data_IF_692853097666
#
_entry.id   IF_692853097666
#
_cell.length_a   1.000
_cell.length_b   1.000
_cell.length_c   1.000
_cell.angle_alpha   90.00
_cell.angle_beta   90.00
_cell.angle_gamma   90.00
#
_symmetry.space_group_name_H-M   'P 1'
#
loop_
_entity.id
_entity.type
_entity.pdbx_description
1 polymer ?
#
# COMPACT_ATOMS: atom_id res chain seq x y z
N UNK A 1 7.09 -42.96 17.19
CA UNK A 1 6.32 -44.17 17.63
C UNK A 1 7.65 -45.59 17.98
N UNK A 2 7.35 -45.59 18.96
CA UNK A 2 8.71 -46.97 19.68
C UNK A 2 8.05 -48.19 18.69
N UNK A 3 8.49 -48.51 17.80
CA UNK A 3 7.78 -49.84 17.09
C UNK A 3 7.88 -51.29 18.00
N UNK A 4 8.35 -50.79 19.39
CA UNK A 4 8.07 -52.12 20.16
C UNK A 4 6.66 -52.66 20.87
N UNK A 5 6.09 -51.40 21.47
CA UNK A 5 4.42 -51.44 21.88
C UNK A 5 3.85 -52.05 20.81
N UNK A 6 3.59 -51.40 19.62
CA UNK A 6 2.78 -51.96 18.72
C UNK A 6 3.09 -53.56 17.87
N UNK A 7 4.24 -53.74 18.07
CA UNK A 7 5.05 -55.11 18.23
C UNK A 7 4.23 -56.12 19.16
N UNK A 8 3.88 -55.91 20.11
CA UNK A 8 3.78 -56.02 21.55
C UNK A 8 2.35 -55.94 21.42
N UNK A 9 1.52 -55.59 21.21
CA UNK A 9 -0.03 -55.81 20.73
C UNK A 9 -0.02 -56.46 19.73
N UNK A 10 0.20 -56.56 18.31
CA UNK A 10 0.36 -57.15 17.56
C UNK A 10 1.00 -58.43 17.73
N UNK A 11 1.47 -59.10 18.40
CA UNK A 11 2.20 -60.47 18.86
C UNK A 11 1.33 -60.82 20.02
N UNK A 12 0.97 -60.14 20.49
CA UNK A 12 -0.46 -60.53 21.65
C UNK A 12 -2.30 -61.30 20.82
N UNK A 13 -2.10 -60.40 19.62
CA UNK A 13 -3.07 -60.06 18.71
C UNK A 13 -2.77 -61.53 17.53
N UNK A 14 -1.69 -62.14 17.19
CA UNK A 14 -1.21 -62.92 16.40
C UNK A 14 -1.14 -64.43 17.36
N UNK A 15 -0.62 -64.06 18.58
CA UNK A 15 -0.59 -65.30 19.40
C UNK A 15 -1.48 -65.69 20.26
N UNK A 16 -2.82 -64.90 19.56
CA UNK A 16 -4.42 -65.61 20.04
C UNK A 16 -4.76 -66.93 19.61
N UNK A 17 -4.97 -68.06 20.77
CA UNK A 17 -5.66 -69.10 20.78
C UNK A 17 -7.19 -68.77 20.35
N UNK A 18 -7.69 -69.82 20.05
CA UNK A 18 -9.17 -69.69 19.76
C UNK A 18 -10.27 -69.19 20.57
N UNK A 19 -10.77 -68.31 19.89
CA UNK A 19 -11.94 -67.14 20.52
C UNK A 19 -12.45 -67.87 22.22
N UNK A 20 -12.31 -69.21 22.35
CA UNK A 20 -13.12 -69.51 23.77
C UNK A 20 -12.09 -69.57 24.71
N UNK A 21 -10.60 -68.87 24.50
CA UNK A 21 -9.36 -68.97 25.30
C UNK A 21 -8.75 -67.70 26.05
N UNK A 22 -10.18 -66.33 26.13
CA UNK A 22 -9.15 -65.05 26.08
C UNK A 22 -10.07 -64.86 27.35
N UNK A 23 -8.65 -64.61 28.29
CA UNK A 23 -9.46 -64.15 29.62
C UNK A 23 -9.88 -62.86 29.82
N UNK A 24 -10.53 -62.54 30.88
CA UNK A 24 -10.70 -60.63 31.19
C UNK A 24 -9.22 -60.44 31.95
N UNK A 25 -8.12 -61.53 31.57
CA UNK A 25 -6.56 -60.73 32.63
C UNK A 25 -6.18 -60.00 31.03
N UNK A 26 -6.25 -61.05 29.76
CA UNK A 26 -6.03 -60.57 28.53
C UNK A 26 -6.51 -59.30 28.22
N UNK A 27 -7.57 -59.12 28.14
CA UNK A 27 -8.52 -57.89 27.72
C UNK A 27 -7.78 -57.06 28.89
N UNK A 28 -7.39 -57.06 30.15
CA UNK A 28 -7.14 -55.85 31.02
C UNK A 28 -5.60 -55.51 30.70
N UNK A 29 -4.93 -56.58 30.07
CA UNK A 29 -3.63 -56.07 29.92
C UNK A 29 -3.78 -55.13 28.61
N UNK A 30 -4.35 -56.19 27.45
CA UNK A 30 -4.52 -54.94 26.16
C UNK A 30 -5.00 -53.66 26.69
N UNK A 31 -6.07 -53.47 27.79
CA UNK A 31 -6.40 -52.10 27.90
C UNK A 31 -5.10 -50.77 28.49
N UNK A 32 -4.48 -51.76 29.29
CA UNK A 32 -3.39 -51.18 30.12
C UNK A 32 -2.77 -50.63 28.76
N UNK A 33 -1.67 -51.32 28.09
CA UNK A 33 -1.24 -51.20 27.11
C UNK A 33 -1.54 -49.95 25.93
N UNK A 34 -3.14 -49.91 26.03
CA UNK A 34 -3.89 -48.87 24.79
C UNK A 34 -3.36 -47.76 25.69
N UNK A 35 -3.60 -47.59 27.16
CA UNK A 35 -3.73 -46.35 27.76
C UNK A 35 -2.41 -46.16 28.21
N UNK A 36 -1.75 -47.07 28.45
CA UNK A 36 0.18 -46.11 27.85
C UNK A 36 0.54 -46.11 26.90
N UNK A 37 -0.04 -46.34 26.03
CA UNK A 37 0.44 -46.11 24.62
C UNK A 37 -0.45 -44.46 24.30
N UNK A 38 -1.59 -44.50 24.69
CA UNK A 38 -2.28 -43.06 24.01
C UNK A 38 -1.51 -42.50 25.27
N UNK A 39 -1.34 -42.54 26.32
CA UNK A 39 -1.33 -41.57 27.35
C UNK A 39 0.09 -40.52 26.94
N UNK A 40 0.94 -41.63 26.01
CA UNK A 40 2.18 -41.15 25.61
C UNK A 40 2.56 -40.27 24.09
N UNK A 41 1.14 -40.95 23.24
CA UNK A 41 1.14 -40.56 22.19
C UNK A 41 0.13 -39.04 22.27
N UNK A 42 -0.34 -38.81 23.36
CA UNK A 42 -0.83 -37.56 23.39
C UNK A 42 0.21 -36.00 24.35
N UNK A 43 0.65 -36.90 25.19
CA UNK A 43 1.91 -36.51 25.92
C UNK A 43 2.85 -35.52 24.54
N UNK A 44 3.23 -36.77 23.69
CA UNK A 44 3.98 -36.24 22.30
C UNK A 44 3.60 -34.95 21.65
N UNK A 45 2.33 -35.52 21.53
CA UNK A 45 1.18 -34.51 20.44
C UNK A 45 1.35 -33.01 21.22
N UNK A 46 0.95 -33.07 22.41
CA UNK A 46 1.13 -31.96 23.08
C UNK A 46 2.27 -30.93 23.19
N UNK A 47 3.45 -31.30 23.44
CA UNK A 47 4.73 -31.13 22.90
C UNK A 47 5.00 -30.34 22.02
N UNK A 48 4.74 -31.20 20.66
CA UNK A 48 4.72 -30.52 19.71
C UNK A 48 3.93 -29.33 19.08
N UNK A 49 2.86 -29.46 19.50
CA UNK A 49 1.51 -28.47 19.39
C UNK A 49 2.22 -27.04 20.11
N UNK A 50 2.40 -27.50 21.26
CA UNK A 50 3.20 -26.46 22.17
C UNK A 50 4.97 -25.70 21.01
N UNK A 51 5.11 -26.33 20.97
CA UNK A 51 6.32 -25.83 20.11
C UNK A 51 6.10 -25.59 19.19
N UNK A 52 4.81 -25.60 18.08
CA UNK A 52 4.58 -25.20 17.24
C UNK A 52 3.45 -23.95 16.94
N UNK A 53 3.08 -23.78 17.88
CA UNK A 53 2.35 -22.53 18.99
C UNK A 53 3.04 -21.99 19.29
N UNK A 54 3.99 -22.21 19.84
CA UNK A 54 5.17 -21.59 20.48
C UNK A 54 6.31 -20.70 19.04
N UNK A 55 6.64 -21.02 18.15
CA UNK A 55 7.07 -20.88 16.83
C UNK A 55 6.36 -19.75 16.39
N UNK A 56 5.20 -20.31 15.94
CA UNK A 56 4.02 -19.28 15.53
C UNK A 56 3.80 -18.32 16.16
N UNK A 57 3.82 -17.79 17.62
CA UNK A 57 3.79 -17.07 18.08
C UNK A 57 4.67 -16.17 18.18
N UNK A 58 5.96 -16.41 18.05
CA UNK A 58 7.48 -16.09 17.91
C UNK A 58 7.46 -14.97 16.50
N UNK A 59 7.36 -15.50 15.60
CA UNK A 59 6.71 -15.09 14.30
C UNK A 59 6.23 -14.02 14.14
N UNK A 60 4.99 -14.23 14.91
CA UNK A 60 3.93 -13.19 15.30
C UNK A 60 4.41 -11.66 15.66
N UNK A 61 5.03 -12.24 16.64
CA UNK A 61 5.84 -10.87 17.39
C UNK A 61 7.20 -10.43 16.96
N UNK A 62 7.75 -11.08 15.79
CA UNK A 62 9.08 -10.70 14.79
C UNK A 62 8.45 -9.83 13.71
N UNK A 63 6.94 -10.27 13.38
CA UNK A 63 6.54 -9.68 12.44
C UNK A 63 5.62 -8.35 12.84
N UNK A 64 5.30 -8.27 14.24
CA UNK A 64 4.73 -6.92 14.70
C UNK A 64 5.99 -5.96 15.48
N UNK A 65 6.83 -6.42 15.61
CA UNK A 65 8.23 -5.47 15.32
C UNK A 65 8.50 -4.69 14.23
N UNK A 66 8.59 -5.89 13.08
CA UNK A 66 8.98 -5.60 11.74
C UNK A 66 7.92 -4.10 11.28
N UNK A 67 6.87 -4.47 11.73
CA UNK A 67 5.77 -3.23 11.36
C UNK A 67 5.86 -2.31 12.12
N UNK A 68 6.08 -2.09 13.59
CA UNK A 68 6.64 -1.05 14.10
C UNK A 68 7.30 -0.48 13.01
N UNK A 69 8.81 -0.67 12.60
CA UNK A 69 10.24 -0.02 11.91
C UNK A 69 9.54 0.81 10.53
N UNK A 70 8.43 0.21 10.35
CA UNK A 70 7.80 0.70 8.69
C UNK A 70 7.04 2.35 9.34
N UNK A 71 7.30 2.75 10.63
CA UNK A 71 6.45 4.20 10.85
C UNK A 71 5.48 4.70 10.77
N UNK A 72 4.37 3.47 10.18
CA UNK A 72 3.45 4.10 9.77
C UNK A 72 2.31 4.91 10.37
N UNK A 73 2.18 5.36 11.79
CA UNK A 73 1.83 6.52 12.23
C UNK A 73 2.37 7.70 11.89
N UNK A 74 3.62 7.83 11.94
CA UNK A 74 4.44 9.22 11.62
C UNK A 74 4.01 9.27 10.11
N UNK A 75 3.28 8.16 9.29
CA UNK A 75 3.55 8.74 8.01
C UNK A 75 1.81 9.11 8.02
N UNK A 76 1.15 8.66 8.44
CA UNK A 76 -0.65 8.86 8.77
C UNK A 76 -0.58 10.37 9.47
N UNK A 77 0.20 10.29 10.65
CA UNK A 77 -0.13 11.66 11.61
C UNK A 77 0.96 13.04 11.16
N UNK A 78 2.32 12.73 10.42
CA UNK A 78 2.81 14.00 9.82
C UNK A 78 2.80 13.90 8.36
N UNK A 79 3.44 12.98 7.94
CA UNK A 79 3.86 13.72 6.30
C UNK A 79 2.90 13.03 5.55
N UNK A 80 1.68 12.64 5.70
CA UNK A 80 0.30 12.58 4.19
C UNK A 80 -0.30 14.05 4.97
N UNK A 81 -0.73 14.01 5.61
CA UNK A 81 -1.31 15.90 6.31
C UNK A 81 -0.40 16.74 5.76
N UNK A 82 0.68 16.64 5.70
CA UNK A 82 1.38 17.73 5.83
C UNK A 82 1.72 18.05 3.89
N UNK A 83 2.02 16.74 3.16
CA UNK A 83 1.83 16.63 1.72
C UNK A 83 0.51 17.38 1.27
N UNK A 84 -0.90 16.73 1.59
CA UNK A 84 -1.71 17.71 1.60
C UNK A 84 -1.80 18.97 1.59
N UNK A 85 -1.25 19.94 2.79
CA UNK A 85 -1.18 20.82 3.00
C UNK A 85 -0.02 21.97 1.96
N UNK A 86 0.74 20.68 1.68
CA UNK A 86 1.74 21.65 0.21
C UNK A 86 0.61 21.48 -0.98
N UNK A 87 0.17 20.55 -1.05
CA UNK A 87 -0.98 20.61 -2.62
C UNK A 87 -1.68 21.92 -1.98
N UNK A 88 -2.32 21.66 -1.45
CA UNK A 88 -3.14 23.11 -1.02
C UNK A 88 -2.69 24.24 -1.45
N UNK A 89 -1.71 24.81 -0.82
CA UNK A 89 -0.97 25.64 -0.88
C UNK A 89 -0.10 26.47 -2.16
N UNK A 90 0.03 24.99 -3.20
CA UNK A 90 0.49 24.62 -4.44
C UNK A 90 -0.82 25.31 -5.47
N UNK A 91 -2.37 24.86 -4.61
CA UNK A 91 -3.51 25.43 -5.43
C UNK A 91 -3.88 26.89 -5.48
N UNK A 92 -3.73 27.17 -4.24
CA UNK A 92 -3.86 28.69 -4.00
C UNK A 92 -2.60 29.96 -4.38
N UNK A 93 -1.47 29.29 -4.29
CA UNK A 93 -0.66 30.36 -4.80
C UNK A 93 -0.68 30.39 -6.70
N UNK A 94 -0.91 28.89 -7.61
CA UNK A 94 -1.30 29.10 -8.41
C UNK A 94 -2.59 29.50 -8.90
N UNK A 95 -3.64 29.80 -8.39
CA UNK A 95 -5.02 30.31 -8.69
C UNK A 95 -4.13 31.95 -7.89
N UNK A 96 -3.84 32.75 -7.34
CA UNK A 96 -3.65 33.99 -6.91
C UNK A 96 -2.48 34.41 -8.60
N UNK A 97 -1.42 33.63 -8.89
CA UNK A 97 -0.52 33.95 -10.06
C UNK A 97 -1.58 34.03 -11.02
N UNK A 98 -2.57 32.94 -11.50
CA UNK A 98 -3.08 32.82 -12.28
C UNK A 98 -4.16 34.69 -12.39
N UNK A 99 -4.75 35.13 -11.60
CA UNK A 99 -5.20 36.21 -11.13
C UNK A 99 -4.64 37.46 -11.79
N UNK A 100 -3.35 37.15 -11.11
CA UNK A 100 -2.77 38.50 -11.24
C UNK A 100 -2.03 38.49 -12.84
N UNK A 101 -1.89 37.61 -13.35
CA UNK A 101 -1.24 37.65 -14.46
C UNK A 101 -2.45 38.37 -15.43
N UNK A 102 -3.89 37.38 -15.68
CA UNK A 102 -5.14 37.73 -15.94
C UNK A 102 -5.33 39.14 -16.05
N UNK A 103 -5.26 39.60 -14.55
CA UNK A 103 -5.54 41.66 -14.26
C UNK A 103 -4.46 42.20 -15.06
N UNK A 104 -3.35 41.86 -14.96
CA UNK A 104 -2.12 42.54 -15.42
C UNK A 104 -2.75 42.65 -17.15
N UNK A 105 -2.76 41.50 -17.95
CA UNK A 105 -3.67 41.63 -19.28
C UNK A 105 -4.41 42.49 -18.86
N UNK A 106 -5.22 42.27 -18.91
CA UNK A 106 -6.71 42.90 -18.48
C UNK A 106 -6.40 44.37 -18.74
N UNK A 107 -5.24 45.36 -17.65
CA UNK A 107 -4.72 46.29 -17.85
C UNK A 107 -3.95 46.85 -18.99
N UNK A 108 -2.89 46.11 -19.58
CA UNK A 108 -2.69 46.31 -20.88
C UNK A 108 -3.66 46.22 -21.96
N UNK A 109 -5.28 45.61 -21.63
CA UNK A 109 -5.63 45.64 -22.96
C UNK A 109 -7.27 46.85 -22.73
N UNK A 110 -6.57 47.12 -21.62
CA UNK A 110 -7.44 48.39 -21.35
C UNK A 110 -7.03 50.17 -21.67
N UNK A 111 -5.36 49.96 -22.28
CA UNK A 111 -4.60 51.24 -21.60
C UNK A 111 -5.08 51.94 -23.04
N UNK A 112 -5.00 53.15 -22.78
CA UNK A 112 -4.93 54.58 -23.69
C UNK A 112 -3.93 54.35 -24.60
N UNK A 113 -3.82 53.86 -25.94
CA UNK A 113 -2.57 54.27 -26.83
C UNK A 113 -2.40 55.44 -27.38
N UNK A 114 -3.10 56.64 -27.59
CA UNK A 114 -2.92 57.33 -27.74
C UNK A 114 -1.97 58.51 -27.17
N UNK A 115 -1.43 58.33 -25.92
CA UNK A 115 -0.37 59.04 -25.27
C UNK A 115 0.67 57.63 -25.30
N UNK A 116 2.01 57.80 -26.22
CA UNK A 116 3.11 56.50 -26.05
C UNK A 116 3.49 56.74 -25.33
N UNK A 117 3.65 57.65 -24.10
CA UNK A 117 4.77 57.58 -23.02
C UNK A 117 4.19 57.22 -21.59
N UNK A 118 2.79 57.44 -22.00
CA UNK A 118 1.82 56.92 -20.46
C UNK A 118 1.27 55.21 -20.55
N UNK A 119 1.36 54.88 -22.20
CA UNK A 119 1.15 53.65 -22.46
C UNK A 119 2.44 52.62 -22.45
N UNK A 120 3.25 53.29 -23.07
CA UNK A 120 4.85 52.34 -22.54
C UNK A 120 4.81 51.79 -21.18
N UNK A 121 4.67 53.11 -20.34
CA UNK A 121 5.31 53.04 -18.54
C UNK A 121 4.28 52.19 -18.26
N UNK A 122 2.75 52.28 -18.53
CA UNK A 122 2.11 50.83 -18.14
C UNK A 122 2.23 49.60 -18.50
N UNK A 123 2.42 49.57 -19.59
CA UNK A 123 2.75 48.07 -20.50
C UNK A 123 4.12 47.75 -19.68
N UNK A 124 4.94 48.34 -19.50
CA UNK A 124 6.22 47.89 -18.75
C UNK A 124 6.07 47.54 -17.27
N UNK A 125 5.51 48.53 -16.27
CA UNK A 125 5.15 47.50 -15.82
C UNK A 125 4.22 46.32 -15.30
N UNK A 126 2.89 46.39 -16.00
CA UNK A 126 2.43 45.27 -16.06
C UNK A 126 3.02 44.19 -16.91
N UNK A 127 3.83 43.91 -17.52
CA UNK A 127 4.86 43.17 -17.92
C UNK A 127 5.70 42.43 -17.23
N UNK A 128 6.16 43.83 -16.24
CA UNK A 128 7.08 43.13 -14.62
C UNK A 128 6.18 42.50 -13.85
N UNK A 129 5.10 43.05 -13.99
CA UNK A 129 3.84 42.11 -12.69
C UNK A 129 3.83 40.70 -12.69
N UNK A 130 3.44 40.48 -14.45
CA UNK A 130 3.60 39.25 -14.95
C UNK A 130 4.35 38.20 -14.80
N UNK A 131 6.01 38.52 -15.31
CA UNK A 131 7.06 38.14 -15.09
C UNK A 131 7.47 38.13 -13.36
N UNK A 132 7.09 38.77 -12.03
CA UNK A 132 6.99 38.32 -10.78
C UNK A 132 5.28 37.51 -10.11
N UNK A 133 4.86 37.52 -11.24
CA UNK A 133 4.04 36.09 -10.97
C UNK A 133 4.26 34.74 -11.37
N UNK A 134 4.54 35.04 -12.26
CA UNK A 134 5.76 33.71 -12.77
C UNK A 134 6.58 33.02 -11.93
N UNK A 135 7.41 33.94 -11.56
CA UNK A 135 8.80 33.68 -10.92
C UNK A 135 8.57 32.62 -9.53
N UNK A 136 6.94 32.44 -8.88
CA UNK A 136 6.63 31.28 -7.67
C UNK A 136 6.62 30.06 -8.68
N UNK A 137 6.94 30.24 -9.95
CA UNK A 137 6.79 28.64 -10.27
C UNK A 137 8.35 28.02 -9.84
N UNK A 138 9.27 28.42 -8.90
CA UNK A 138 10.38 27.75 -8.36
C UNK A 138 9.99 27.18 -6.98
N UNK A 139 9.23 28.32 -6.38
CA UNK A 139 8.58 27.78 -4.71
C UNK A 139 7.39 26.27 -5.29
N UNK A 140 6.58 26.48 -5.89
CA UNK A 140 5.71 25.46 -6.51
C UNK A 140 6.51 24.70 -6.64
N UNK A 141 7.46 24.49 -7.44
CA UNK A 141 8.20 23.20 -7.66
C UNK A 141 9.11 22.55 -6.59
N UNK A 142 9.22 23.51 -5.56
CA UNK A 142 10.08 22.91 -4.29
C UNK A 142 8.97 21.52 -3.74
N UNK A 143 7.60 22.84 -3.71
CA UNK A 143 6.47 22.26 -3.09
C UNK A 143 6.27 20.70 -3.56
N UNK A 144 6.08 20.61 -4.78
CA UNK A 144 6.02 19.10 -5.90
C UNK A 144 7.12 18.52 -5.45
N UNK A 145 8.23 18.83 -5.30
CA UNK A 145 8.92 17.81 -5.30
C UNK A 145 9.09 17.57 -3.58
N UNK A 146 8.51 17.79 -2.78
CA UNK A 146 8.56 17.44 -1.87
C UNK A 146 6.96 16.93 -1.10
N UNK A 147 5.92 16.85 -1.85
CA UNK A 147 4.81 15.86 -2.27
C UNK A 147 4.96 14.54 -2.78
N UNK A 148 6.45 14.58 -4.09
CA UNK A 148 6.83 13.75 -5.05
C UNK A 148 7.09 12.78 -3.75
N UNK A 149 8.34 13.62 -2.92
CA UNK A 149 9.29 12.35 -1.96
C UNK A 149 8.26 11.80 -1.27
N UNK A 150 7.96 12.48 -0.63
CA UNK A 150 6.48 11.70 0.14
C UNK A 150 5.54 10.42 0.34
N UNK A 151 5.40 10.62 -1.54
CA UNK A 151 5.01 9.69 -1.53
C UNK A 151 5.53 8.69 -2.13
N UNK A 152 6.34 8.99 -2.62
CA UNK A 152 7.36 7.71 -3.11
C UNK A 152 8.19 7.00 -1.84
N UNK A 153 8.41 7.82 -0.23
CA UNK A 153 8.96 6.81 0.45
C UNK A 153 7.44 6.32 0.93
N UNK A 154 5.94 6.70 0.91
CA UNK A 154 4.94 5.62 1.24
C UNK A 154 4.92 4.55 0.56
N UNK A 155 5.19 4.81 -0.55
CA UNK A 155 5.17 3.38 -1.87
C UNK A 155 6.10 2.96 -1.56
N UNK A 156 7.58 2.64 -1.26
CA UNK A 156 8.59 2.40 -0.71
C UNK A 156 8.28 1.23 0.83
N UNK A 157 7.24 1.98 1.58
CA UNK A 157 6.98 1.13 3.20
C UNK A 157 5.92 0.32 2.86
N UNK A 158 4.88 0.85 1.76
CA UNK A 158 4.24 -0.27 1.32
C UNK A 158 4.11 -1.46 0.72
N UNK A 159 5.41 -1.24 0.05
CA UNK A 159 6.07 -2.21 -1.85
C UNK A 159 6.61 -3.54 -0.10
N UNK A 160 7.30 -2.82 0.82
CA UNK A 160 8.11 -3.26 1.91
C UNK A 160 7.14 -4.32 2.80
N UNK A 161 5.76 -3.69 3.40
CA UNK A 161 4.94 -4.33 3.95
C UNK A 161 4.15 -5.27 2.97
N UNK A 162 3.69 -4.89 1.64
CA UNK A 162 3.39 -6.51 1.14
C UNK A 162 4.00 -7.13 0.33
N UNK A 163 5.76 -6.86 0.16
CA UNK A 163 6.62 -8.27 0.51
C UNK A 163 6.98 -9.00 1.52
N UNK A 164 6.71 -8.13 2.78
CA UNK A 164 6.70 -9.20 4.19
C UNK A 164 5.64 -9.76 4.22
N UNK A 165 4.36 -9.30 3.83
CA UNK A 165 3.04 -10.18 4.19
C UNK A 165 2.84 -10.65 2.75
N UNK A 166 2.88 -10.59 1.77
CA UNK A 166 3.14 -11.99 0.79
C UNK A 166 3.65 -13.20 1.33
N UNK A 167 4.64 -14.00 2.18
CA UNK A 167 4.87 -14.33 2.71
C UNK A 167 3.98 -15.41 2.96
N UNK A 168 2.74 -14.40 3.59
CA UNK A 168 1.44 -15.07 3.81
C UNK A 168 0.81 -14.66 3.03
N UNK A 169 0.19 -15.96 2.05
CA UNK A 169 -0.34 -16.32 0.84
C UNK A 169 -1.37 -15.25 1.15
N UNK A 170 -1.67 -14.15 0.28
CA UNK A 170 -2.52 -13.02 0.49
C UNK A 170 -2.66 -12.80 -1.36
N UNK A 171 -4.12 -13.90 -1.96
CA UNK A 171 -4.18 -14.09 -3.63
C UNK A 171 -4.63 -11.88 -3.40
N UNK A 172 -4.65 -11.61 -4.47
CA UNK A 172 -4.91 -10.58 -4.65
C UNK A 172 -5.77 -10.65 -5.13
N UNK A 173 -7.34 -9.98 -4.43
CA UNK A 173 -8.74 -10.46 -5.36
C UNK A 173 -8.48 -9.38 -6.15
N UNK A 174 -8.79 -9.30 -7.51
CA UNK A 174 -8.90 -7.84 -8.01
C UNK A 174 -10.15 -7.31 -7.50
N UNK A 175 -10.60 -6.00 -6.86
CA UNK A 175 -11.76 -5.92 -6.89
C UNK A 175 -12.05 -5.32 -8.01
N UNK A 176 -12.98 -5.42 -8.65
CA UNK A 176 -13.64 -4.87 -9.62
C UNK A 176 -13.77 -3.35 -9.42
N UNK A 177 -13.27 -2.66 -10.34
CA UNK A 177 -13.02 -1.22 -10.53
C UNK A 177 -15.18 -0.55 -9.96
N UNK A 178 -15.27 0.26 -9.26
CA UNK A 178 -16.45 0.60 -9.03
C UNK A 178 -17.03 1.51 -10.05
N UNK A 179 -18.92 1.57 -10.30
CA UNK A 179 -19.15 2.36 -11.47
C UNK A 179 -18.66 3.94 -10.87
N UNK A 180 -19.01 4.47 -9.50
CA UNK A 180 -18.10 5.68 -9.63
C UNK A 180 -16.71 6.24 -9.89
N UNK A 181 -15.96 4.89 -9.55
CA UNK A 181 -14.20 5.15 -10.04
C UNK A 181 -14.09 5.58 -11.31
N UNK A 182 -15.01 4.49 -12.58
CA UNK A 182 -14.93 4.54 -13.31
C UNK A 182 -15.63 6.00 -14.44
N UNK A 183 -16.26 6.27 -13.69
CA UNK A 183 -17.31 7.28 -13.91
C UNK A 183 -15.85 8.84 -13.60
N UNK A 184 -15.62 8.64 -12.94
CA UNK A 184 -14.84 9.81 -12.10
C UNK A 184 -13.14 9.98 -13.57
N UNK A 185 -12.87 8.71 -13.71
CA UNK A 185 -11.83 8.68 -14.85
C UNK A 185 -12.40 9.27 -16.18
N UNK A 186 -13.20 9.06 -16.96
CA UNK A 186 -14.22 9.21 -17.73
C UNK A 186 -14.50 10.95 -17.72
N UNK A 187 -14.48 11.51 -16.67
CA UNK A 187 -14.46 13.16 -16.25
C UNK A 187 -13.27 13.43 -16.19
N UNK A 188 -12.09 12.80 -15.77
CA UNK A 188 -10.66 13.68 -16.14
C UNK A 188 -10.60 14.55 -17.69
N UNK A 189 -11.25 15.77 -17.07
CA UNK A 189 -10.47 16.70 -18.77
C UNK A 189 -9.03 16.29 -19.12
N UNK A 190 -9.16 16.14 -20.25
CA UNK A 190 -7.62 15.78 -20.65
C UNK A 190 -6.64 16.99 -20.35
N UNK A 191 -5.87 17.07 -19.25
CA UNK A 191 -4.68 17.57 -19.06
C UNK A 191 -3.57 17.86 -20.68
N UNK A 192 -2.46 18.96 -19.67
CA UNK A 192 -1.27 19.09 -20.66
C UNK A 192 -0.95 17.33 -20.98
N UNK A 193 -0.79 16.80 -22.05
CA UNK A 193 -0.57 15.72 -22.10
C UNK A 193 1.01 15.55 -22.17
N UNK A 194 1.41 14.23 -21.79
CA UNK A 194 2.69 14.01 -21.83
C UNK A 194 3.74 14.31 -23.03
N UNK A 195 5.05 14.31 -23.05
CA UNK A 195 5.59 14.65 -24.08
C UNK A 195 5.61 13.01 -24.95
N UNK A 196 5.10 13.23 -26.06
CA UNK A 196 4.91 12.72 -27.19
C UNK A 196 3.32 11.52 -26.86
N UNK A 197 2.79 12.31 -26.10
CA UNK A 197 1.34 11.55 -25.51
C UNK A 197 -0.13 12.61 -26.85
N UNK A 198 0.74 13.56 -26.33
CA UNK A 198 -0.17 14.66 -27.59
C UNK A 198 -0.73 14.38 -28.59
N UNK A 199 -1.89 14.67 -29.12
CA UNK A 199 -2.56 14.66 -30.33
C UNK A 199 -1.32 15.45 -31.45
N UNK A 200 -0.74 14.88 -32.57
CA UNK A 200 0.09 15.11 -33.25
C UNK A 200 -0.21 16.02 -34.62
N UNK A 201 0.15 17.51 -35.16
CA UNK A 201 -0.08 18.19 -35.54
C UNK A 201 -0.92 17.56 -37.25
N UNK A 202 -0.29 16.74 -37.35
CA UNK A 202 -0.70 15.48 -38.08
C UNK A 202 -1.80 15.17 -38.54
N UNK A 203 -2.44 14.95 -37.00
CA UNK A 203 -3.68 14.12 -36.58
C UNK A 203 -4.60 15.38 -36.91
N UNK A 204 -4.32 16.54 -36.41
CA UNK A 204 -5.26 17.82 -36.15
C UNK A 204 -5.80 18.24 -37.67
N UNK A 205 -4.47 17.81 -38.68
CA UNK A 205 -4.79 18.36 -40.38
C UNK A 205 -5.52 17.49 -40.94
N UNK A 206 -5.53 16.23 -40.74
CA UNK A 206 -6.68 15.23 -41.03
C UNK A 206 -7.87 15.35 -40.63
N UNK A 207 -8.59 16.33 -39.52
CA UNK A 207 -9.66 16.89 -39.49
C UNK A 207 -9.98 18.20 -40.08
N UNK A 208 -9.21 19.01 -40.98
CA UNK A 208 -9.72 19.86 -41.70
C UNK A 208 -9.37 19.81 -42.96
#
# INVERSE_FOLDING_TARGET
>A
MSSEHVAKIIDFLRNGRKAEDVSLEDVMRLAELMAESFQSFFKTMDLAIYAELGEMAREIANMKEELALLRLSDMRDEHIPTAGRELDAIVEATEEATNTIMSAAEEIMAADATDNDAYQALVGEKVIDIFQACSFQDITGQRISKVVSTLNALDKRITTLVEKLKIMRITDAAGDETAAEKRARELMLHGPQFKGEGVSQDDIDAYF
#
